data_IF_610844105817
#
_entry.id   IF_610844105817
#
_cell.length_a   1.000
_cell.length_b   1.000
_cell.length_c   1.000
_cell.angle_alpha   90.00
_cell.angle_beta   90.00
_cell.angle_gamma   90.00
#
_symmetry.space_group_name_H-M   'P 1'
#
loop_
_entity.id
_entity.type
_entity.pdbx_description
1 polymer ?
#
# COMPACT_ATOMS: atom_id res chain seq x y z
N UNK A 1 -21.09 22.25 -14.52
CA UNK A 1 -21.91 20.75 -14.29
C UNK A 1 -21.52 20.09 -13.47
N UNK A 2 -22.61 18.98 -11.97
CA UNK A 2 -22.01 18.80 -10.84
C UNK A 2 -21.83 17.62 -11.48
N UNK A 3 -20.40 16.45 -10.86
CA UNK A 3 -20.29 15.35 -11.49
C UNK A 3 -21.54 14.12 -10.53
N UNK A 4 -21.48 13.61 -11.63
CA UNK A 4 -22.23 11.97 -11.83
C UNK A 4 -22.28 11.22 -10.97
N UNK A 5 -22.84 10.02 -10.87
CA UNK A 5 -22.21 8.37 -10.45
C UNK A 5 -22.88 7.82 -12.39
N UNK A 6 -21.55 7.22 -13.00
CA UNK A 6 -21.34 6.47 -14.08
C UNK A 6 -22.89 5.10 -13.43
N UNK A 7 -23.72 4.90 -14.89
CA UNK A 7 -24.37 3.44 -14.82
C UNK A 7 -23.28 2.41 -15.84
N UNK A 8 -23.48 1.54 -14.81
CA UNK A 8 -22.79 0.18 -15.41
C UNK A 8 -23.91 -0.28 -16.06
N UNK A 9 -23.80 -0.61 -17.55
CA UNK A 9 -24.07 -1.14 -18.73
C UNK A 9 -24.09 -2.87 -18.44
N UNK A 10 -22.74 -3.27 -19.10
CA UNK A 10 -22.56 -4.30 -18.86
C UNK A 10 -20.94 -4.51 -18.47
N UNK A 11 -20.19 -5.73 -17.84
CA UNK A 11 -19.20 -6.02 -17.66
C UNK A 11 -18.84 -7.42 -18.08
N UNK A 12 -17.29 -7.57 -19.00
CA UNK A 12 -16.81 -8.55 -19.06
C UNK A 12 -15.14 -8.94 -18.57
N UNK A 13 -14.78 -10.14 -18.26
CA UNK A 13 -13.59 -10.04 -18.11
C UNK A 13 -12.62 -10.36 -19.02
N UNK A 14 -11.49 -9.62 -19.39
CA UNK A 14 -10.54 -9.75 -20.50
C UNK A 14 -9.42 -10.36 -19.69
N UNK A 15 -8.96 -10.24 -18.67
CA UNK A 15 -7.80 -11.56 -17.84
C UNK A 15 -8.38 -11.69 -16.33
N UNK A 16 -8.13 -12.92 -16.06
CA UNK A 16 -8.58 -13.58 -15.16
C UNK A 16 -7.61 -14.66 -14.48
N UNK A 17 -6.85 -14.22 -13.81
CA UNK A 17 -5.87 -15.63 -13.07
C UNK A 17 -5.75 -15.05 -11.81
N UNK A 18 -4.68 -15.80 -10.96
CA UNK A 18 -4.61 -15.22 -9.60
C UNK A 18 -3.66 -14.43 -9.28
N UNK A 19 -2.94 -13.51 -10.41
CA UNK A 19 -2.55 -12.55 -10.19
C UNK A 19 -2.95 -11.11 -10.82
N UNK A 20 -4.15 -11.12 -11.64
CA UNK A 20 -4.62 -10.23 -12.57
C UNK A 20 -5.39 -10.58 -12.90
N UNK A 21 -6.90 -9.76 -12.27
CA UNK A 21 -8.42 -9.52 -12.80
C UNK A 21 -8.28 -8.32 -13.00
N UNK A 22 -8.38 -7.95 -14.82
CA UNK A 22 -9.06 -7.12 -15.55
C UNK A 22 -10.44 -7.32 -16.21
N UNK A 23 -11.10 -6.20 -16.01
CA UNK A 23 -12.39 -6.20 -16.81
C UNK A 23 -12.65 -4.96 -17.45
N UNK A 24 -13.42 -5.28 -18.66
CA UNK A 24 -14.10 -4.48 -19.56
C UNK A 24 -15.30 -3.41 -19.10
N UNK A 25 -15.44 -2.63 -18.83
CA UNK A 25 -16.82 -2.26 -18.38
C UNK A 25 -17.36 -1.40 -19.11
N UNK A 26 -18.75 -1.17 -19.90
CA UNK A 26 -19.67 -0.51 -20.47
C UNK A 26 -19.99 0.44 -19.54
N UNK A 27 -19.90 1.45 -19.79
CA UNK A 27 -20.38 2.48 -18.62
C UNK A 27 -21.05 3.72 -19.45
N UNK A 28 -22.48 4.54 -19.22
CA UNK A 28 -23.15 5.11 -19.77
C UNK A 28 -23.15 6.77 -18.48
N UNK A 29 -22.01 7.31 -18.91
CA UNK A 29 -21.31 8.61 -18.57
C UNK A 29 -23.14 9.19 -17.92
N UNK A 30 -23.47 9.60 -18.85
CA UNK A 30 -25.10 10.56 -18.74
C UNK A 30 -25.92 9.87 -19.77
N UNK A 31 -27.46 10.42 -19.78
CA UNK A 31 -27.95 9.87 -20.99
C UNK A 31 -27.56 9.85 -22.34
N UNK A 32 -27.38 8.99 -22.82
CA UNK A 32 -27.22 8.52 -24.67
C UNK A 32 -25.34 9.00 -24.64
N UNK A 33 -24.43 9.13 -23.23
CA UNK A 33 -22.98 8.76 -23.51
C UNK A 33 -22.36 7.54 -22.99
N UNK A 34 -21.81 6.82 -23.68
CA UNK A 34 -21.85 5.58 -23.24
C UNK A 34 -19.90 5.50 -23.98
N UNK A 35 -19.72 5.19 -22.55
CA UNK A 35 -17.74 4.65 -22.64
C UNK A 35 -17.53 3.01 -22.92
N UNK A 36 -17.24 2.46 -23.86
CA UNK A 36 -16.89 1.29 -23.85
C UNK A 36 -15.62 1.15 -24.69
N UNK A 37 -14.13 0.55 -24.25
CA UNK A 37 -14.44 -0.32 -23.07
C UNK A 37 -14.03 0.64 -21.89
N UNK A 38 -14.46 0.86 -20.81
CA UNK A 38 -13.87 1.19 -20.05
C UNK A 38 -13.18 0.10 -18.52
N UNK A 39 -11.97 0.40 -18.51
CA UNK A 39 -10.65 -0.83 -18.29
C UNK A 39 -10.81 -1.06 -16.66
N UNK A 40 -11.07 -1.65 -15.78
CA UNK A 40 -10.79 -1.64 -14.41
C UNK A 40 -10.08 -3.16 -13.58
N UNK A 41 -9.00 -2.45 -12.92
CA UNK A 41 -8.60 -3.76 -12.41
C UNK A 41 -8.90 -3.84 -11.00
N UNK A 42 -9.16 -5.02 -10.70
CA UNK A 42 -9.60 -5.78 -9.41
C UNK A 42 -8.31 -6.11 -8.81
N UNK A 43 -8.22 -5.70 -7.49
CA UNK A 43 -7.11 -5.92 -7.00
C UNK A 43 -7.67 -6.25 -5.45
N UNK A 44 -6.90 -7.08 -4.86
CA UNK A 44 -7.38 -7.25 -3.18
C UNK A 44 -7.06 -5.61 -2.22
N UNK A 45 -7.43 -5.44 -1.07
CA UNK A 45 -6.97 -4.51 -0.11
C UNK A 45 -5.74 -4.93 0.59
N UNK A 46 -4.88 -3.96 0.53
CA UNK A 46 -3.66 -3.78 0.71
C UNK A 46 -2.90 -2.77 2.17
N UNK A 47 -2.51 -3.38 2.95
CA UNK A 47 -1.52 -2.41 4.05
C UNK A 47 -0.49 -2.30 4.28
N UNK A 48 -0.47 -1.40 4.48
CA UNK A 48 0.90 -0.62 4.99
C UNK A 48 1.40 -0.07 6.26
N UNK A 49 2.30 -0.09 7.34
CA UNK A 49 2.39 0.37 7.91
C UNK A 49 3.81 1.47 8.69
N UNK A 50 3.29 2.33 9.48
CA UNK A 50 4.67 3.46 10.03
C UNK A 50 4.76 2.77 11.50
N UNK A 51 5.95 1.88 11.10
CA UNK A 51 6.67 1.14 12.49
C UNK A 51 7.63 2.06 12.99
N UNK A 52 7.58 2.60 14.06
CA UNK A 52 8.67 3.33 15.10
C UNK A 52 9.28 2.40 16.33
N UNK A 53 10.31 2.18 16.31
CA UNK A 53 11.01 1.89 17.71
C UNK A 53 11.07 2.99 18.56
N UNK A 54 11.39 1.93 19.70
CA UNK A 54 11.61 3.20 20.64
C UNK A 54 12.55 4.66 20.78
N UNK A 55 13.28 5.07 20.10
CA UNK A 55 14.35 6.25 19.21
C UNK A 55 13.18 6.51 17.99
N UNK A 56 11.90 6.36 18.04
CA UNK A 56 11.16 6.79 17.15
C UNK A 56 11.79 7.12 15.70
N UNK A 57 12.92 5.89 15.53
CA UNK A 57 13.05 5.79 14.17
C UNK A 57 12.14 5.03 13.27
N UNK A 58 11.77 4.75 11.68
CA UNK A 58 10.84 4.66 11.06
C UNK A 58 11.39 3.13 10.39
N UNK A 59 11.05 1.45 10.10
CA UNK A 59 10.97 0.48 9.68
C UNK A 59 10.56 0.91 7.85
N UNK A 60 11.81 0.87 7.35
CA UNK A 60 11.19 0.79 6.02
C UNK A 60 12.30 -0.46 5.63
N UNK A 61 11.34 -0.76 4.43
CA UNK A 61 11.90 -1.94 3.55
C UNK A 61 12.68 -1.69 1.92
N UNK A 62 13.74 -2.16 2.00
CA UNK A 62 14.00 -2.06 0.17
C UNK A 62 13.81 -3.22 -0.64
N UNK A 63 13.17 -3.15 -2.02
CA UNK A 63 13.30 -4.45 -3.10
C UNK A 63 13.24 -3.83 -3.74
N UNK A 64 13.62 -4.28 -5.13
CA UNK A 64 13.22 -3.90 -6.46
C UNK A 64 11.68 -4.61 -6.99
N UNK A 65 11.35 -2.91 -7.39
CA UNK A 65 10.05 -3.02 -8.40
C UNK A 65 10.30 -3.61 -9.85
N UNK A 66 10.43 -4.43 -10.63
CA UNK A 66 10.48 -4.75 -11.82
C UNK A 66 9.55 -4.03 -12.81
N UNK A 67 8.75 -3.69 -12.83
CA UNK A 67 7.83 -2.65 -13.89
C UNK A 67 8.41 -0.97 -13.97
N UNK A 68 9.08 -0.46 -13.28
CA UNK A 68 9.70 0.69 -12.54
C UNK A 68 11.28 1.10 -12.79
N UNK A 69 11.97 -0.89 -13.12
CA UNK A 69 13.24 -0.91 -13.12
C UNK A 69 14.14 -0.21 -11.51
N UNK A 70 13.58 0.00 -10.95
CA UNK A 70 13.84 0.69 -9.29
C UNK A 70 14.25 0.21 -7.95
N UNK A 71 15.14 0.39 -7.42
CA UNK A 71 15.42 -0.22 -5.92
C UNK A 71 14.44 1.07 -4.99
N UNK A 72 13.89 0.81 -4.56
CA UNK A 72 12.81 1.68 -3.68
C UNK A 72 12.71 1.40 -2.32
N UNK A 73 13.07 2.32 -1.12
CA UNK A 73 12.14 2.48 0.30
C UNK A 73 10.95 2.47 0.35
N UNK A 74 10.09 1.76 1.36
CA UNK A 74 8.55 1.60 1.17
C UNK A 74 8.64 1.21 2.68
N UNK A 75 7.24 1.73 3.13
CA UNK A 75 6.70 1.16 3.78
C UNK A 75 6.71 -0.79 3.93
N UNK A 76 7.06 -1.36 4.90
CA UNK A 76 6.20 -2.47 5.02
C UNK A 76 4.83 -2.65 5.04
N UNK A 77 4.49 -3.98 4.40
CA UNK A 77 3.18 -4.63 3.95
C UNK A 77 2.67 -5.21 2.88
N UNK A 78 2.10 -5.65 2.29
CA UNK A 78 1.56 -6.56 1.60
C UNK A 78 -0.14 -6.47 1.26
N UNK A 79 -0.56 -7.49 0.72
CA UNK A 79 -2.05 -7.91 0.19
C UNK A 79 -2.81 -8.42 1.54
N UNK A 80 -3.96 -7.70 1.72
CA UNK A 80 -5.07 -8.24 2.60
C UNK A 80 -5.45 -9.41 2.20
N UNK A 81 -5.23 -10.94 2.86
CA UNK A 81 -6.19 -11.86 2.69
C UNK A 81 -7.85 -11.80 2.80
N UNK A 82 -8.17 -12.70 1.61
CA UNK A 82 -9.62 -13.29 2.27
C UNK A 82 -9.95 -13.31 3.29
N UNK A 83 -11.08 -12.78 3.81
CA UNK A 83 -11.13 -12.84 5.39
C UNK A 83 -10.36 -12.06 6.24
N UNK A 84 -9.62 -11.56 5.79
CA UNK A 84 -8.42 -11.54 6.83
C UNK A 84 -8.64 -9.27 7.34
N UNK A 85 -8.78 -9.54 8.86
CA UNK A 85 -8.97 -7.76 9.11
C UNK A 85 -7.54 -7.16 8.94
N UNK A 86 -7.48 -6.14 8.46
CA UNK A 86 -6.75 -5.16 7.99
C UNK A 86 -5.56 -4.36 9.30
N UNK A 87 -5.68 -5.18 10.51
CA UNK A 87 -4.90 -5.35 11.50
C UNK A 87 -4.16 -6.24 11.44
N UNK A 88 -4.44 -7.12 11.70
CA UNK A 88 -4.37 -8.46 11.65
C UNK A 88 -2.81 -8.58 9.98
N UNK A 89 -3.46 -8.42 9.24
CA UNK A 89 -2.69 -8.45 8.02
C UNK A 89 -1.50 -7.27 8.22
N UNK A 90 -1.46 -6.31 8.57
CA UNK A 90 -0.56 -5.37 8.82
C UNK A 90 0.99 -5.77 9.91
N UNK A 91 -0.30 -6.78 11.05
CA UNK A 91 0.98 -7.50 11.96
C UNK A 91 2.04 -8.05 11.35
N UNK A 92 1.12 -9.18 10.70
CA UNK A 92 1.21 -10.15 9.96
C UNK A 92 2.96 -10.15 8.62
N UNK A 93 2.72 -8.85 8.31
CA UNK A 93 3.26 -8.19 7.08
C UNK A 93 4.47 -7.99 7.60
N UNK A 94 4.27 -6.64 8.80
CA UNK A 94 5.47 -6.16 9.14
C UNK A 94 6.35 -7.40 9.95
N UNK A 95 5.97 -8.47 10.53
CA UNK A 95 7.06 -9.74 11.10
C UNK A 95 7.24 -10.06 9.92
N UNK A 96 6.40 -10.76 8.98
CA UNK A 96 7.25 -11.46 7.82
C UNK A 96 8.29 -10.35 7.12
N UNK A 97 8.04 -9.20 6.53
CA UNK A 97 9.10 -8.26 6.08
C UNK A 97 10.28 -8.03 6.44
N UNK A 98 10.29 -7.85 7.90
CA UNK A 98 11.04 -7.34 8.68
C UNK A 98 11.49 -7.81 9.95
N UNK A 99 10.90 -9.06 10.45
CA UNK A 99 11.28 -9.65 11.80
C UNK A 99 9.89 -8.65 13.10
N UNK A 100 9.96 -7.45 12.85
CA UNK A 100 9.82 -6.93 14.08
C UNK A 100 8.15 -7.03 14.41
N UNK A 101 7.97 -6.65 15.54
CA UNK A 101 6.60 -6.82 15.89
C UNK A 101 6.70 -5.51 17.06
N UNK A 102 5.41 -5.06 17.00
CA UNK A 102 5.08 -3.73 17.75
C UNK A 102 4.15 -3.88 18.90
N UNK A 103 4.33 -3.21 20.22
CA UNK A 103 2.82 -3.35 21.33
C UNK A 103 2.23 -2.22 20.94
N UNK A 104 1.45 -1.60 20.06
CA UNK A 104 0.89 -0.63 20.33
C UNK A 104 -0.09 -0.30 18.47
N UNK A 105 -1.05 -0.15 18.54
CA UNK A 105 -1.10 -0.25 17.00
C UNK A 105 -2.38 0.79 17.27
N UNK A 106 -2.33 1.77 15.75
CA UNK A 106 -3.24 2.57 15.41
C UNK A 106 -3.96 3.04 14.45
N UNK A 107 -4.85 2.84 13.85
CA UNK A 107 -5.83 3.43 12.42
C UNK A 107 -4.68 4.73 11.83
N UNK A 108 -4.37 4.63 10.76
CA UNK A 108 -4.22 5.73 10.20
C UNK A 108 -5.17 6.57 9.10
N UNK A 109 -5.01 6.04 8.09
CA UNK A 109 -6.14 6.22 7.18
C UNK A 109 -6.89 5.00 6.18
N UNK A 110 -7.17 4.77 5.06
CA UNK A 110 -7.62 4.13 4.17
C UNK A 110 -7.57 5.03 2.90
N UNK A 111 -6.97 4.72 2.07
CA UNK A 111 -6.77 5.53 1.03
C UNK A 111 -7.33 4.78 -0.63
N UNK A 112 -7.88 5.10 -1.62
CA UNK A 112 -7.76 4.63 -2.35
C UNK A 112 -6.34 5.08 -3.42
N UNK A 113 -5.37 4.18 -4.09
CA UNK A 113 -3.97 4.29 -4.82
C UNK A 113 -4.31 4.66 -6.08
N UNK A 114 -5.31 4.46 -7.07
CA UNK A 114 -5.55 4.61 -8.46
C UNK A 114 -7.11 4.30 -8.89
N UNK A 115 -8.18 4.99 -7.54
CA UNK A 115 -9.40 5.23 -8.00
C UNK A 115 -10.25 5.51 -9.40
N UNK A 116 -8.75 5.65 -10.50
CA UNK A 116 -9.27 6.17 -11.59
C UNK A 116 -9.36 4.82 -12.27
N UNK A 117 -8.47 3.15 -11.99
CA UNK A 117 -8.30 2.10 -12.06
C UNK A 117 -8.33 1.26 -11.46
N UNK A 118 -8.43 1.12 -10.56
CA UNK A 118 -8.20 0.22 -9.32
C UNK A 118 -9.41 0.29 -8.15
N UNK A 119 -9.95 -1.34 -7.85
CA UNK A 119 -11.16 -1.03 -6.79
C UNK A 119 -10.90 -0.67 -5.44
N UNK A 120 -9.22 -1.40 -5.62
CA UNK A 120 -9.08 -1.70 -4.02
C UNK A 120 -8.58 -0.01 -2.61
N UNK A 121 -8.68 -0.79 -1.95
CA UNK A 121 -7.80 -0.01 -0.62
C UNK A 121 -6.64 0.21 -0.16
N UNK A 122 -5.58 0.95 0.28
CA UNK A 122 -4.80 1.12 1.12
C UNK A 122 -4.93 1.59 2.59
N UNK A 123 -4.68 0.39 3.15
CA UNK A 123 -4.95 0.70 4.65
C UNK A 123 -3.44 0.64 5.33
N UNK A 124 -3.36 2.24 6.53
CA UNK A 124 -2.42 2.62 7.08
C UNK A 124 -2.41 2.13 8.47
N UNK A 125 -1.54 1.59 8.89
CA UNK A 125 -1.39 1.64 10.97
C UNK A 125 -0.01 2.26 11.23
N UNK A 126 -0.20 3.08 12.17
CA UNK A 126 1.09 3.21 12.73
C UNK A 126 1.36 2.40 13.55
N UNK A 127 2.60 1.81 14.20
CA UNK A 127 3.00 0.66 15.06
C UNK A 127 4.16 1.24 15.72
N UNK A 128 3.70 1.69 17.40
CA UNK A 128 4.74 2.06 17.87
C UNK A 128 5.01 1.07 18.85
N UNK A 129 6.76 1.01 19.27
CA UNK A 129 7.35 0.37 20.25
C UNK A 129 8.14 -0.78 19.25
N UNK A 130 7.72 -0.75 17.76
CA UNK A 130 8.64 -1.79 17.06
C UNK A 130 10.05 -2.56 17.53
N UNK A 131 10.00 -3.65 17.57
CA UNK A 131 11.05 -4.31 17.53
C UNK A 131 11.40 -5.03 16.58
N UNK A 132 12.78 -5.17 16.13
CA UNK A 132 13.17 -6.88 15.71
C UNK A 132 13.19 -7.93 16.55
N UNK A 133 12.21 -8.97 16.54
CA UNK A 133 11.82 -10.02 17.32
C UNK A 133 12.57 -11.85 16.50
N UNK A 134 12.19 -11.79 15.59
CA UNK A 134 12.60 -12.86 14.37
C UNK A 134 13.52 -12.69 13.52
N UNK A 135 14.01 -13.82 12.88
CA UNK A 135 14.52 -13.47 11.24
C UNK A 135 13.54 -12.92 10.49
N UNK A 136 13.58 -12.93 9.27
CA UNK A 136 12.89 -12.65 7.74
C UNK A 136 12.14 -14.06 7.84
N UNK A 137 10.86 -13.78 7.06
CA UNK A 137 9.94 -14.95 6.64
C UNK A 137 9.25 -14.77 5.12
N UNK A 138 10.92 -14.32 4.44
CA UNK A 138 10.07 -13.84 3.34
C UNK A 138 9.18 -14.83 2.44
N UNK A 139 8.94 -15.00 1.10
CA UNK A 139 8.52 -15.33 0.04
C UNK A 139 10.05 -15.87 -0.79
N UNK A 140 9.50 -17.15 -1.26
CA UNK A 140 10.90 -17.37 -2.55
C UNK A 140 11.21 -16.08 -3.56
N UNK A 141 9.80 -15.59 -3.90
CA UNK A 141 9.94 -14.17 -4.74
C UNK A 141 10.54 -13.15 -4.33
N UNK A 142 10.61 -12.94 -2.66
CA UNK A 142 11.05 -11.74 -2.11
C UNK A 142 12.84 -11.81 -1.88
N UNK A 143 12.89 -10.74 -2.33
CA UNK A 143 14.11 -10.14 -1.15
C UNK A 143 14.27 -8.86 -1.35
N UNK A 144 14.24 -8.81 0.43
CA UNK A 144 13.88 -7.22 1.29
C UNK A 144 15.18 -7.07 1.72
N UNK A 145 15.90 -5.75 1.96
CA UNK A 145 16.77 -4.97 2.88
C UNK A 145 15.87 -4.30 3.90
N UNK A 146 16.05 -4.53 4.73
CA UNK A 146 15.06 -3.46 6.02
C UNK A 146 16.23 -2.43 7.07
N UNK A 147 15.72 -1.29 7.17
CA UNK A 147 16.54 -0.86 8.14
C UNK A 147 15.74 0.36 8.86
N UNK A 148 16.15 0.87 10.04
CA UNK A 148 15.69 2.14 10.63
C UNK A 148 16.34 3.24 10.58
N UNK A 149 15.31 4.34 10.33
CA UNK A 149 15.70 5.78 9.51
C UNK A 149 14.85 6.91 10.57
N UNK A 150 15.99 8.11 10.74
CA UNK A 150 14.91 9.24 11.24
C UNK A 150 13.86 9.97 10.31
N UNK A 151 13.17 10.59 10.84
CA UNK A 151 11.47 11.18 9.81
C UNK A 151 12.98 12.39 9.00
N UNK A 152 13.72 12.78 9.33
CA UNK A 152 14.33 13.38 8.19
C UNK A 152 15.26 13.15 7.07
N UNK A 153 15.97 11.76 7.78
CA UNK A 153 16.52 10.75 6.64
C UNK A 153 15.27 10.34 5.44
N UNK A 154 14.40 9.40 5.87
CA UNK A 154 13.09 9.28 5.19
C UNK A 154 12.49 10.59 4.29
N UNK A 155 12.42 11.98 4.88
CA UNK A 155 12.41 12.98 3.57
C UNK A 155 13.71 12.94 2.63
N UNK A 156 14.39 12.90 3.31
CA UNK A 156 16.10 12.74 2.39
C UNK A 156 15.71 11.97 1.57
N UNK A 157 15.62 10.38 1.67
CA UNK A 157 14.56 9.26 0.54
C UNK A 157 13.60 9.87 -0.28
N UNK A 158 12.81 10.49 0.36
CA UNK A 158 11.62 11.53 -0.66
C UNK A 158 12.45 12.38 -1.66
N UNK A 159 13.43 13.14 -1.19
CA UNK A 159 13.72 14.25 -2.18
C UNK A 159 14.90 13.65 -3.49
N UNK A 160 15.73 12.56 -2.84
CA UNK A 160 16.88 11.97 -3.80
C UNK A 160 15.90 11.05 -4.44
N UNK A 161 14.44 10.86 -4.44
CA UNK A 161 13.84 9.43 -5.49
C UNK A 161 14.11 8.46 -4.80
N UNK A 162 15.02 7.63 -3.79
CA UNK A 162 15.08 6.83 -3.35
C UNK A 162 13.65 6.19 -2.68
N UNK A 163 12.72 6.79 -1.69
CA UNK A 163 11.43 6.60 -1.24
C UNK A 163 10.43 7.41 -2.53
N UNK A 164 10.03 6.89 -3.81
CA UNK A 164 9.39 7.20 -4.39
C UNK A 164 7.82 6.77 -4.86
N UNK A 165 7.52 5.45 -4.25
CA UNK A 165 6.17 5.26 -4.55
C UNK A 165 5.17 6.17 -3.93
N UNK A 166 4.73 6.78 -4.83
CA UNK A 166 3.08 8.18 -4.06
C UNK A 166 2.40 7.90 -2.84
N UNK A 167 2.19 6.44 -3.24
CA UNK A 167 0.92 5.82 -1.92
C UNK A 167 1.91 6.21 -0.72
N UNK A 168 2.92 5.04 -0.52
CA UNK A 168 3.61 5.44 0.83
C UNK A 168 4.29 6.79 1.02
N UNK A 169 4.72 7.37 0.42
CA UNK A 169 5.10 8.91 0.53
C UNK A 169 3.77 9.80 1.17
N UNK A 170 2.38 9.64 0.57
CA UNK A 170 0.70 9.99 1.44
C UNK A 170 0.85 9.66 2.73
N UNK A 171 1.22 8.36 2.79
CA UNK A 171 1.03 7.81 4.14
C UNK A 171 1.93 8.11 5.27
N UNK A 172 3.90 8.54 4.74
CA UNK A 172 4.04 8.79 6.08
C UNK A 172 4.21 10.18 5.91
N UNK A 173 3.23 10.80 5.24
CA UNK A 173 2.85 12.11 5.35
C UNK A 173 1.60 12.40 6.56
N UNK A 174 0.66 11.54 6.65
CA UNK A 174 -0.50 11.56 6.88
C UNK A 174 -0.10 11.13 8.57
N UNK A 175 0.53 9.88 8.82
CA UNK A 175 1.03 9.76 10.18
C UNK A 175 2.35 10.91 10.56
N UNK A 176 2.58 11.80 9.55
CA UNK A 176 3.71 12.70 10.47
C UNK A 176 3.12 13.55 11.95
N UNK A 177 2.16 13.85 12.29
CA UNK A 177 1.41 14.43 13.16
C UNK A 177 1.36 13.66 14.51
N UNK A 178 1.91 12.56 14.24
CA UNK A 178 1.34 11.34 15.29
C UNK A 178 2.84 10.93 15.41
N UNK A 179 3.93 11.14 15.09
CA UNK A 179 4.85 10.61 15.11
C UNK A 179 6.06 11.44 16.47
N UNK A 180 5.32 12.97 16.56
CA UNK A 180 5.75 13.68 17.56
C UNK A 180 7.24 15.03 17.16
N UNK A 181 7.05 14.60 15.73
CA UNK A 181 8.52 15.16 15.11
C UNK A 181 7.73 17.06 14.93
#
# INVERSE_FOLDING_TARGET
MKPRRWKTLARRDVVRDRWLRLRADRCELQPGVVLDPFYVMEEPDWVHTVALNATREILLVRQYRYPADVFTWELPGGWINAGEEPLVAAQRELREETGATASRWSFVAALHPNPARQTNRVHCFLAEEASVTSALELDATEAIECGFFSVSAVHGLIRDGSFSQATHVGLFHLALPRLGA
#
